data_IF_162047717803
#
_entry.id   IF_162047717803
#
_cell.length_a   1.000
_cell.length_b   1.000
_cell.length_c   1.000
_cell.angle_alpha   90.00
_cell.angle_beta   90.00
_cell.angle_gamma   90.00
#
_symmetry.space_group_name_H-M   'P 1'
#
loop_
_entity.id
_entity.type
_entity.pdbx_description
1 polymer ?
#
# COMPACT_ATOMS: atom_id res chain seq x y z
N UNK A 1 -23.94 -13.28 32.56
CA UNK A 1 -22.69 -12.97 31.96
C UNK A 1 -21.73 -13.59 31.66
N UNK A 2 -22.17 -13.59 29.95
CA UNK A 2 -21.25 -14.97 29.09
C UNK A 2 -20.14 -13.85 28.25
N UNK A 3 -19.00 -14.38 28.61
CA UNK A 3 -18.04 -13.86 27.13
C UNK A 3 -18.19 -14.77 26.33
N UNK A 4 -18.26 -14.51 25.46
CA UNK A 4 -18.72 -15.33 24.04
C UNK A 4 -17.00 -15.47 23.81
N UNK A 5 -16.42 -16.15 23.69
CA UNK A 5 -14.56 -16.76 22.99
C UNK A 5 -15.07 -16.94 21.52
N UNK A 6 -14.25 -15.92 20.66
CA UNK A 6 -14.64 -16.62 19.41
C UNK A 6 -13.24 -17.01 19.12
N UNK A 7 -13.22 -18.56 18.47
CA UNK A 7 -12.05 -18.80 18.04
C UNK A 7 -11.79 -18.59 16.54
N UNK A 8 -10.52 -18.19 16.28
CA UNK A 8 -10.47 -17.79 15.00
C UNK A 8 -9.63 -19.42 14.32
N UNK A 9 -10.56 -19.95 13.57
CA UNK A 9 -10.77 -20.85 12.37
C UNK A 9 -9.93 -20.18 11.67
N UNK A 10 -8.59 -20.07 11.32
CA UNK A 10 -7.88 -20.27 10.11
C UNK A 10 -7.94 -21.99 9.67
N UNK A 11 -8.32 -21.45 7.97
CA UNK A 11 -8.39 -22.99 7.35
C UNK A 11 -6.80 -22.80 6.90
N UNK A 12 -6.28 -24.16 7.28
CA UNK A 12 -4.94 -24.51 6.48
C UNK A 12 -4.95 -25.22 5.65
N UNK A 13 -5.10 -24.81 4.42
CA UNK A 13 -5.15 -24.55 3.03
C UNK A 13 -3.68 -25.61 2.91
N UNK A 14 -3.26 -26.50 2.94
CA UNK A 14 -1.77 -27.20 2.42
C UNK A 14 -1.36 -26.83 1.10
N UNK A 15 -0.03 -26.18 1.17
CA UNK A 15 1.16 -26.01 0.11
C UNK A 15 0.50 -27.28 -1.44
N UNK A 16 0.42 -26.76 -2.50
CA UNK A 16 1.11 -26.49 -3.95
C UNK A 16 1.11 -25.08 -4.44
N UNK A 17 1.64 -24.14 -4.00
CA UNK A 17 1.97 -22.67 -4.99
C UNK A 17 3.67 -22.25 -4.89
N UNK A 18 4.44 -23.17 -4.33
CA UNK A 18 5.84 -22.74 -4.68
C UNK A 18 6.40 -23.09 -5.92
N UNK A 19 6.37 -22.75 -7.03
CA UNK A 19 6.95 -23.08 -8.32
C UNK A 19 6.77 -21.90 -8.83
N UNK A 20 5.18 -21.06 -8.66
CA UNK A 20 4.81 -20.09 -9.78
C UNK A 20 4.85 -18.84 -9.19
N UNK A 21 5.31 -18.42 -7.80
CA UNK A 21 5.42 -17.15 -7.20
C UNK A 21 6.40 -16.44 -7.25
N UNK A 22 7.88 -17.27 -7.74
CA UNK A 22 9.16 -16.63 -8.04
C UNK A 22 9.49 -16.04 -9.45
N UNK A 23 8.11 -16.47 -10.53
CA UNK A 23 7.97 -15.86 -11.67
C UNK A 23 7.75 -14.44 -11.60
N UNK A 24 7.19 -13.98 -10.46
CA UNK A 24 6.42 -12.36 -10.60
C UNK A 24 7.39 -11.69 -9.97
N UNK A 25 8.55 -11.86 -9.70
CA UNK A 25 9.64 -10.78 -9.23
C UNK A 25 10.67 -11.41 -9.97
N UNK A 26 11.27 -9.57 -10.30
CA UNK A 26 12.58 -9.70 -10.94
C UNK A 26 13.38 -8.79 -9.80
N UNK A 27 14.62 -9.06 -9.09
CA UNK A 27 14.97 -8.78 -7.92
C UNK A 27 15.70 -7.73 -8.91
N UNK A 28 16.42 -6.16 -8.94
CA UNK A 28 16.97 -5.46 -9.56
C UNK A 28 18.09 -5.04 -8.33
N UNK A 29 17.93 -5.09 -6.82
CA UNK A 29 19.03 -4.93 -5.87
C UNK A 29 18.82 -5.91 -5.22
N UNK A 30 20.29 -6.54 -4.80
CA UNK A 30 20.52 -7.07 -3.72
C UNK A 30 20.83 -6.00 -2.31
N UNK A 31 19.71 -6.67 -0.87
CA UNK A 31 20.31 -5.69 0.01
C UNK A 31 20.91 -6.66 1.37
N UNK A 32 21.32 -7.78 0.66
CA UNK A 32 21.51 -8.46 1.35
C UNK A 32 23.16 -8.64 2.14
N UNK A 33 23.87 -8.71 3.21
CA UNK A 33 25.26 -8.37 3.40
C UNK A 33 25.26 -7.51 4.65
N UNK A 34 26.44 -6.53 4.33
CA UNK A 34 26.18 -5.66 5.58
C UNK A 34 25.12 -4.51 5.41
N UNK A 35 25.05 -4.07 6.65
CA UNK A 35 23.72 -2.97 7.16
C UNK A 35 24.47 -1.71 8.15
N UNK A 36 23.94 -0.72 8.13
CA UNK A 36 24.31 0.02 9.01
C UNK A 36 23.24 -0.36 10.32
N UNK A 37 23.46 -0.31 11.89
CA UNK A 37 22.92 -0.64 12.90
C UNK A 37 22.90 -0.12 13.89
N UNK A 38 21.81 0.17 14.56
CA UNK A 38 22.05 0.59 15.97
C UNK A 38 20.70 0.08 16.73
N UNK A 39 20.61 0.14 17.80
CA UNK A 39 19.86 0.13 18.91
C UNK A 39 19.09 1.25 19.42
N UNK A 40 17.74 0.92 19.94
CA UNK A 40 16.91 2.28 20.70
C UNK A 40 16.12 2.69 19.51
N UNK A 41 15.20 3.73 19.50
CA UNK A 41 14.26 4.50 18.70
C UNK A 41 14.15 5.52 18.58
N UNK A 42 14.73 6.59 17.45
CA UNK A 42 14.40 7.31 16.72
C UNK A 42 13.80 7.90 15.75
N UNK A 43 13.05 8.63 15.22
CA UNK A 43 11.96 8.42 13.49
C UNK A 43 13.15 9.59 13.09
N UNK A 44 13.71 10.32 13.69
CA UNK A 44 14.51 10.86 12.54
C UNK A 44 15.55 10.29 11.91
N UNK A 45 15.79 9.18 12.04
CA UNK A 45 16.39 7.77 11.52
C UNK A 45 16.14 7.38 10.25
N UNK A 46 14.92 7.46 10.33
CA UNK A 46 14.50 7.68 8.67
C UNK A 46 15.06 8.60 7.34
N UNK A 47 15.45 10.06 8.17
CA UNK A 47 15.73 11.05 6.94
C UNK A 47 16.75 10.27 6.31
N UNK A 48 16.51 10.38 4.62
CA UNK A 48 17.51 10.35 4.16
C UNK A 48 18.95 10.75 3.89
N UNK A 49 19.35 11.97 4.41
CA UNK A 49 20.20 12.93 5.30
C UNK A 49 20.68 12.78 6.89
N UNK A 50 20.12 11.67 7.22
CA UNK A 50 20.66 11.36 8.53
C UNK A 50 21.95 10.88 8.41
N UNK A 51 22.76 11.70 9.04
CA UNK A 51 24.06 10.62 9.19
C UNK A 51 24.81 9.51 9.97
N UNK A 52 24.86 8.58 9.61
CA UNK A 52 24.38 7.20 10.18
C UNK A 52 26.35 6.48 10.64
N UNK A 53 27.02 7.88 10.16
CA UNK A 53 28.38 6.89 10.18
C UNK A 53 29.02 6.01 11.51
N UNK A 54 28.53 6.85 12.50
CA UNK A 54 29.09 6.22 14.06
C UNK A 54 28.22 5.05 14.57
N UNK A 55 27.35 4.55 13.21
CA UNK A 55 26.67 3.14 13.66
C UNK A 55 27.75 2.25 13.65
N UNK A 56 27.06 1.23 13.94
CA UNK A 56 27.99 -0.65 14.07
C UNK A 56 27.26 -1.01 12.26
N UNK A 57 28.00 -2.03 12.13
CA UNK A 57 27.68 -2.98 11.03
C UNK A 57 27.32 -4.08 11.83
N UNK A 58 25.87 -4.59 10.69
CA UNK A 58 26.04 -6.11 11.05
C UNK A 58 25.27 -6.94 9.59
N UNK A 59 25.79 -8.17 9.37
CA UNK A 59 24.86 -8.55 8.33
C UNK A 59 23.41 -8.60 8.90
N UNK A 60 22.47 -8.77 7.58
CA UNK A 60 21.52 -9.50 7.36
C UNK A 60 20.95 -10.07 6.08
N UNK A 61 20.53 -11.30 5.83
CA UNK A 61 19.49 -11.42 6.92
C UNK A 61 20.70 -12.18 7.76
N UNK A 62 20.23 -12.18 9.05
CA UNK A 62 20.74 -12.46 10.58
C UNK A 62 20.26 -12.34 11.58
N UNK A 63 20.11 -12.94 12.42
CA UNK A 63 19.52 -12.46 14.43
C UNK A 63 20.75 -10.87 14.98
N UNK A 64 20.29 -10.53 15.14
CA UNK A 64 21.18 -9.54 16.03
C UNK A 64 22.20 -9.88 16.92
N UNK A 65 21.44 -10.89 17.72
CA UNK A 65 22.52 -11.77 18.35
C UNK A 65 23.70 -12.46 18.17
N UNK A 66 23.52 -12.97 16.96
CA UNK A 66 24.46 -13.36 16.45
C UNK A 66 25.38 -12.97 15.92
N UNK A 67 25.53 -11.54 15.73
CA UNK A 67 25.91 -10.01 14.83
C UNK A 67 26.93 -9.18 16.12
N UNK A 68 26.23 -10.10 17.66
CA UNK A 68 27.13 -8.92 18.63
C UNK A 68 26.12 -8.32 19.36
N UNK A 69 25.04 -8.79 19.89
CA UNK A 69 23.90 -8.33 20.58
C UNK A 69 23.08 -9.06 21.48
N UNK A 70 23.77 -9.96 22.12
CA UNK A 70 22.87 -10.97 22.61
C UNK A 70 22.29 -10.75 23.65
N UNK A 71 20.92 -11.33 23.46
CA UNK A 71 20.12 -11.09 24.51
C UNK A 71 19.52 -9.51 24.45
N UNK A 72 19.68 -8.83 23.27
CA UNK A 72 19.16 -7.38 23.18
C UNK A 72 17.65 -8.03 23.09
N UNK A 73 16.72 -7.63 23.57
CA UNK A 73 14.90 -7.01 23.57
C UNK A 73 14.82 -5.52 23.14
N UNK A 74 14.25 -5.27 21.99
CA UNK A 74 13.57 -3.72 21.93
C UNK A 74 13.91 -3.35 20.70
N UNK A 75 14.03 -2.28 20.25
CA UNK A 75 14.13 -1.78 19.25
C UNK A 75 15.31 -1.45 18.67
N UNK A 76 15.47 -1.38 17.37
CA UNK A 76 16.62 -1.69 16.70
C UNK A 76 16.32 -0.80 15.41
N UNK A 77 17.24 -0.52 14.43
CA UNK A 77 17.18 0.15 13.72
C UNK A 77 17.75 0.07 12.21
N UNK A 78 17.89 -0.37 11.15
CA UNK A 78 19.00 -1.05 10.11
C UNK A 78 18.33 0.55 8.95
N UNK A 79 19.85 0.91 8.28
CA UNK A 79 20.27 1.44 7.26
C UNK A 79 21.34 1.16 6.16
N UNK A 80 20.46 1.45 4.96
CA UNK A 80 21.68 1.32 3.87
C UNK A 80 21.27 1.58 2.35
N UNK A 81 22.21 2.05 1.86
CA UNK A 81 21.88 3.05 0.37
C UNK A 81 21.84 1.88 -0.64
N UNK A 82 21.30 2.35 -1.63
CA UNK A 82 20.84 1.80 -2.95
C UNK A 82 20.93 2.99 -4.16
N UNK A 83 20.59 2.21 -4.91
CA UNK A 83 20.69 2.67 -6.66
C UNK A 83 19.49 1.90 -7.43
N UNK A 84 18.27 2.15 -8.02
CA UNK A 84 17.78 1.44 -9.14
C UNK A 84 17.63 2.24 -10.34
N UNK A 85 17.36 1.76 -11.45
CA UNK A 85 17.61 2.28 -13.14
C UNK A 85 16.33 2.47 -13.26
N UNK A 86 15.30 1.73 -12.73
CA UNK A 86 13.58 1.85 -13.17
C UNK A 86 13.20 1.91 -11.53
N UNK A 87 11.99 2.45 -11.32
CA UNK A 87 11.15 3.39 -10.07
C UNK A 87 9.56 2.53 -10.26
N UNK A 88 9.43 2.11 -11.61
CA UNK A 88 8.12 1.07 -11.81
C UNK A 88 7.72 0.27 -11.03
N UNK A 89 6.76 0.14 -10.64
CA UNK A 89 6.30 -1.24 -9.98
C UNK A 89 7.29 -2.42 -9.19
N UNK A 90 8.16 -1.31 -8.60
CA UNK A 90 9.02 -1.69 -7.02
C UNK A 90 8.41 -2.09 -5.76
N UNK A 91 8.64 -3.36 -5.59
CA UNK A 91 8.63 -3.57 -3.76
C UNK A 91 9.97 -4.03 -3.18
N UNK A 92 9.74 -3.64 -1.80
CA UNK A 92 10.74 -4.35 -0.93
C UNK A 92 10.16 -5.86 -0.62
N UNK A 93 11.24 -6.44 -0.76
CA UNK A 93 11.23 -8.37 0.08
C UNK A 93 11.64 -7.84 0.99
N UNK A 94 11.45 -7.86 2.52
CA UNK A 94 12.67 -8.15 3.52
C UNK A 94 12.39 -9.46 4.32
N UNK A 95 11.56 -10.40 4.09
CA UNK A 95 11.32 -11.76 4.19
C UNK A 95 10.48 -11.90 5.76
N UNK A 96 11.23 -12.92 6.94
CA UNK A 96 10.68 -12.75 8.21
C UNK A 96 11.38 -11.67 9.02
N UNK A 97 11.16 -10.41 9.73
CA UNK A 97 11.54 -9.78 10.62
C UNK A 97 10.71 -10.22 11.70
N UNK A 98 11.47 -10.33 13.29
CA UNK A 98 11.19 -11.14 14.43
C UNK A 98 11.07 -9.23 15.06
N UNK A 99 9.93 -8.62 15.63
CA UNK A 99 8.44 -9.52 15.48
C UNK A 99 8.10 -8.26 14.81
N UNK A 100 8.36 -7.01 14.65
CA UNK A 100 7.51 -5.76 14.43
C UNK A 100 8.53 -5.21 13.45
N UNK A 101 7.56 -4.71 12.38
CA UNK A 101 8.45 -3.63 11.48
C UNK A 101 7.81 -2.40 10.93
N UNK A 102 8.59 -1.15 10.64
CA UNK A 102 8.56 -0.32 9.59
C UNK A 102 9.64 0.21 9.03
N UNK A 103 9.17 0.45 7.48
CA UNK A 103 9.68 0.52 6.27
C UNK A 103 9.60 1.38 6.06
N UNK A 104 11.01 2.42 5.58
CA UNK A 104 11.33 3.58 5.54
C UNK A 104 11.93 3.64 3.56
N UNK A 105 11.42 4.23 2.33
CA UNK A 105 12.03 4.85 1.03
C UNK A 105 12.60 6.06 1.49
N UNK A 106 13.37 6.69 1.75
CA UNK A 106 13.86 7.89 1.75
C UNK A 106 13.36 9.16 2.70
N UNK A 107 12.94 8.25 3.61
CA UNK A 107 12.19 8.88 5.27
C UNK A 107 10.83 9.18 4.91
N UNK A 108 10.17 8.67 4.21
CA UNK A 108 8.53 8.15 3.76
C UNK A 108 8.16 7.08 3.92
N UNK A 109 7.23 6.25 4.77
CA UNK A 109 6.94 4.85 5.46
C UNK A 109 6.61 4.67 4.00
N UNK A 110 6.59 2.87 3.97
CA UNK A 110 6.14 2.63 2.83
C UNK A 110 5.05 0.92 3.00
N UNK A 111 5.41 0.74 4.10
CA UNK A 111 5.05 -0.36 4.67
C UNK A 111 5.30 -0.73 5.84
N UNK A 112 4.60 -1.55 6.85
CA UNK A 112 4.74 -2.23 8.18
C UNK A 112 4.32 -3.43 8.57
N UNK A 113 4.54 -4.28 9.26
CA UNK A 113 3.98 -5.72 10.35
C UNK A 113 4.12 -6.13 11.53
N UNK A 114 2.87 -6.23 12.04
CA UNK A 114 2.54 -6.37 13.24
C UNK A 114 2.62 -4.80 14.41
N UNK A 115 2.40 -4.90 15.52
CA UNK A 115 2.02 -3.36 16.38
C UNK A 115 3.27 -3.50 16.95
N UNK A 116 3.79 -2.06 17.78
CA UNK A 116 4.34 -1.56 18.08
C UNK A 116 3.71 -1.33 19.33
N UNK A 117 4.76 -1.71 20.70
CA UNK A 117 4.21 -1.26 22.07
C UNK A 117 3.52 0.23 21.87
N UNK A 118 2.33 0.85 22.77
CA UNK A 118 2.23 -0.66 23.93
C UNK A 118 1.52 -1.35 23.69
N UNK A 119 0.32 -1.02 22.14
CA UNK A 119 -0.24 -2.50 22.20
C UNK A 119 0.50 -3.32 21.02
N UNK A 120 1.24 -4.00 21.65
CA UNK A 120 2.16 -4.74 20.93
C UNK A 120 1.30 -6.03 20.83
N UNK A 121 1.30 -6.19 18.99
CA UNK A 121 1.30 -7.37 18.10
C UNK A 121 2.34 -8.01 17.54
N UNK A 122 3.11 -9.44 17.42
CA UNK A 122 3.60 -9.77 16.70
C UNK A 122 3.47 -10.30 15.26
N UNK A 123 4.36 -9.80 14.12
CA UNK A 123 4.31 -10.07 12.69
C UNK A 123 5.19 -10.72 12.24
N UNK A 124 5.94 -11.80 13.73
CA UNK A 124 7.07 -12.66 12.69
C UNK A 124 6.73 -13.67 12.04
N UNK A 125 5.30 -14.12 11.28
CA UNK A 125 5.12 -15.11 11.08
C UNK A 125 4.63 -14.55 8.93
N UNK A 126 4.88 -13.48 9.41
CA UNK A 126 4.86 -12.79 8.06
C UNK A 126 5.71 -12.34 7.01
N UNK A 127 6.06 -13.32 5.77
CA UNK A 127 6.54 -12.60 4.92
C UNK A 127 6.61 -11.33 3.90
N UNK A 128 7.89 -10.27 4.40
CA UNK A 128 7.21 -8.92 3.82
C UNK A 128 7.31 -8.18 2.69
N UNK A 129 6.47 -8.02 1.95
CA UNK A 129 6.61 -6.98 0.44
C UNK A 129 5.88 -6.02 1.00
N UNK A 130 6.66 -4.94 0.50
CA UNK A 130 5.52 -3.67 0.85
C UNK A 130 5.93 -3.40 -0.56
N UNK A 131 4.92 -2.16 -1.42
CA UNK A 131 5.19 -1.18 -2.57
C UNK A 131 5.61 -0.70 -2.30
N UNK A 132 6.15 -0.26 -3.05
CA UNK A 132 7.34 0.98 -3.10
C UNK A 132 6.98 2.05 -4.00
N UNK A 133 5.71 3.08 -3.95
CA UNK A 133 5.09 4.52 -4.35
C UNK A 133 6.68 4.63 -5.11
N UNK A 134 6.57 5.18 -6.43
CA UNK A 134 7.18 5.84 -7.43
C UNK A 134 8.00 7.01 -7.08
N UNK A 135 6.88 7.84 -6.63
CA UNK A 135 7.20 9.29 -5.99
C UNK A 135 8.07 9.23 -4.86
N UNK A 136 8.32 7.88 -4.55
CA UNK A 136 9.20 8.02 -3.10
C UNK A 136 10.90 7.62 -3.49
N UNK A 137 10.59 7.77 -4.90
CA UNK A 137 11.89 6.97 -5.21
C UNK A 137 12.76 8.26 -6.57
N UNK A 138 14.00 7.65 -6.01
CA UNK A 138 15.05 8.58 -7.14
C UNK A 138 15.78 8.15 -8.26
N UNK A 139 15.28 8.16 -9.33
CA UNK A 139 15.57 6.81 -10.43
C UNK A 139 17.12 7.53 -10.81
N UNK A 140 17.94 6.42 -11.17
CA UNK A 140 19.03 6.62 -11.54
C UNK A 140 20.19 7.54 -10.43
N UNK A 141 19.84 7.47 -9.15
CA UNK A 141 20.24 8.16 -7.75
C UNK A 141 20.19 7.29 -6.98
N UNK A 142 21.02 7.57 -5.68
CA UNK A 142 20.69 7.36 -4.29
C UNK A 142 19.43 7.25 -3.81
N UNK A 143 19.08 6.62 -3.52
CA UNK A 143 18.35 5.92 -2.37
C UNK A 143 18.64 5.75 -1.03
N UNK A 144 17.81 5.81 0.27
CA UNK A 144 18.50 5.40 1.97
C UNK A 144 16.60 4.41 2.06
N UNK A 145 17.03 3.31 2.32
CA UNK A 145 16.11 2.36 3.44
C UNK A 145 16.96 2.41 4.67
N UNK A 146 15.81 2.81 5.30
CA UNK A 146 15.67 2.66 6.59
C UNK A 146 14.49 1.55 7.48
N UNK A 147 14.82 0.74 7.97
CA UNK A 147 13.96 -0.35 8.36
C UNK A 147 14.00 0.38 10.24
N UNK A 148 12.80 -0.11 10.75
CA UNK A 148 12.54 0.37 12.01
C UNK A 148 12.16 -1.12 12.50
N UNK A 149 12.82 -1.89 13.41
CA UNK A 149 12.36 -3.32 14.27
C UNK A 149 12.01 -2.44 15.81
N UNK A 150 11.10 -3.74 16.16
CA UNK A 150 10.77 -3.91 17.10
C UNK A 150 11.03 -5.58 17.65
N UNK A 151 11.58 -6.24 18.58
CA UNK A 151 11.48 -7.34 19.06
C UNK A 151 11.65 -7.27 20.26
N UNK A 152 10.39 -8.26 20.70
CA UNK A 152 9.52 -8.50 22.23
C UNK A 152 10.71 -9.13 22.94
N UNK A 153 10.96 -10.39 22.69
CA UNK A 153 11.50 -11.94 23.35
C UNK A 153 12.36 -12.61 22.22
N UNK A 154 13.89 -12.98 23.00
CA UNK A 154 14.16 -13.66 21.91
C UNK A 154 15.56 -13.59 20.89
N UNK A 155 15.08 -14.22 19.95
CA UNK A 155 15.82 -13.61 18.83
C UNK A 155 15.39 -12.45 17.93
N UNK A 156 15.86 -11.42 17.51
CA UNK A 156 15.53 -9.98 16.55
C UNK A 156 16.28 -9.80 15.96
N UNK A 157 15.54 -9.08 14.35
CA UNK A 157 16.19 -8.74 13.57
C UNK A 157 16.08 -8.80 12.13
N UNK A 158 16.15 -8.66 11.05
CA UNK A 158 15.91 -8.97 9.51
C UNK A 158 16.44 -10.53 9.55
N UNK A 159 15.90 -12.08 9.85
CA UNK A 159 16.22 -13.23 10.15
C UNK A 159 16.36 -13.75 8.94
N UNK A 160 15.36 -14.09 8.16
CA UNK A 160 15.58 -14.44 6.94
C UNK A 160 15.23 -13.93 5.78
N UNK A 161 15.32 -14.72 4.86
CA UNK A 161 14.33 -14.21 2.74
C UNK A 161 14.95 -13.48 2.12
N UNK A 162 14.29 -13.13 1.37
CA UNK A 162 14.83 -12.16 -0.08
C UNK A 162 14.63 -11.15 0.35
N UNK A 163 15.65 -10.28 1.27
CA UNK A 163 16.11 -9.38 1.13
C UNK A 163 16.77 -8.42 -0.38
N UNK A 164 16.04 -7.76 -0.47
CA UNK A 164 16.21 -6.94 -2.21
C UNK A 164 14.99 -5.82 -2.83
N UNK A 165 15.11 -5.17 -3.68
CA UNK A 165 14.23 -4.89 -4.41
C UNK A 165 13.88 -5.51 -5.17
N UNK A 166 13.29 -5.69 -5.50
CA UNK A 166 12.53 -6.40 -6.62
C UNK A 166 11.10 -5.72 -7.33
N UNK A 167 10.94 -6.14 -8.83
CA UNK A 167 10.30 -5.24 -9.76
C UNK A 167 8.99 -6.67 -9.84
N UNK A 168 7.77 -5.90 -9.87
CA UNK A 168 6.57 -6.93 -10.10
C UNK A 168 6.85 -7.42 -11.47
N UNK A 169 6.72 -8.26 -12.12
CA UNK A 169 6.61 -8.10 -13.80
C UNK A 169 4.93 -8.59 -14.09
N UNK A 170 4.33 -8.98 -13.01
CA UNK A 170 2.30 -8.83 -13.55
C UNK A 170 1.89 -8.52 -13.32
N UNK A 171 1.93 -6.80 -13.18
CA UNK A 171 1.23 -5.71 -12.93
C UNK A 171 0.50 -4.99 -13.94
N UNK A 172 -0.65 -4.55 -14.37
CA UNK A 172 -0.60 -3.59 -15.30
C UNK A 172 0.47 -2.41 -15.67
N UNK A 173 0.43 -1.99 -17.07
CA UNK A 173 1.38 -0.71 -17.26
C UNK A 173 0.70 0.25 -16.99
N UNK A 174 1.30 1.02 -15.54
CA UNK A 174 0.43 2.37 -15.35
C UNK A 174 0.73 3.45 -16.32
N UNK A 175 -0.06 4.37 -16.81
CA UNK A 175 0.37 5.54 -17.75
C UNK A 175 0.87 6.48 -16.68
N UNK A 176 -0.13 6.51 -15.41
CA UNK A 176 -0.04 7.47 -14.43
C UNK A 176 -0.20 6.75 -13.17
N UNK A 177 1.13 6.37 -12.32
CA UNK A 177 0.73 5.93 -10.88
C UNK A 177 0.23 6.41 -9.62
N UNK A 178 -0.69 6.60 -9.27
CA UNK A 178 -1.47 7.44 -7.97
C UNK A 178 -1.09 6.74 -6.78
N UNK A 179 -0.15 5.94 -6.44
CA UNK A 179 0.08 5.13 -5.18
C UNK A 179 1.40 6.36 -4.04
N UNK A 180 1.28 6.51 -3.54
CA UNK A 180 1.74 7.48 -2.15
C UNK A 180 0.54 8.19 -1.12
N UNK A 181 1.24 9.24 -1.16
CA UNK A 181 -0.04 10.22 -0.42
C UNK A 181 -1.05 10.68 -0.37
N UNK A 182 -2.17 10.23 -0.03
CA UNK A 182 -3.51 10.91 -0.35
C UNK A 182 -4.00 11.90 0.71
N UNK A 183 -5.10 12.93 0.30
CA UNK A 183 -5.19 13.79 1.44
C UNK A 183 -6.36 13.04 1.66
N UNK A 184 -6.95 12.43 3.31
CA UNK A 184 -7.39 12.16 4.11
C UNK A 184 -8.32 13.06 4.87
N UNK A 185 -9.79 12.44 5.50
CA UNK A 185 -10.61 12.65 6.29
C UNK A 185 -11.34 11.58 6.67
N UNK A 186 -11.81 11.45 7.95
CA UNK A 186 -13.35 10.55 8.62
C UNK A 186 -14.06 11.65 8.54
N UNK A 187 -15.47 11.18 8.77
CA UNK A 187 -16.73 11.64 8.58
C UNK A 187 -17.46 11.30 7.27
N UNK A 188 -18.32 11.45 7.39
CA UNK A 188 -19.62 11.54 6.08
C UNK A 188 -19.76 13.11 5.09
N UNK A 189 -19.83 13.33 4.73
CA UNK A 189 -20.19 15.17 3.79
C UNK A 189 -19.63 14.72 2.44
N UNK A 190 -21.04 14.64 1.68
CA UNK A 190 -20.61 14.95 0.22
C UNK A 190 -19.81 16.01 -0.68
N UNK A 191 -20.12 17.40 -0.05
CA UNK A 191 -19.36 18.37 -0.34
C UNK A 191 -18.54 17.44 -0.58
N UNK A 192 -17.59 17.08 -0.10
CA UNK A 192 -16.08 16.62 -0.46
C UNK A 192 -15.85 16.45 -1.52
N UNK A 193 -17.08 15.51 -2.61
CA UNK A 193 -17.04 15.27 -3.99
C UNK A 193 -16.39 16.54 -4.80
N UNK A 194 -16.76 17.40 -4.63
CA UNK A 194 -16.48 18.26 -5.31
C UNK A 194 -15.41 18.85 -5.87
N UNK A 195 -14.79 19.29 -6.75
CA UNK A 195 -13.87 19.71 -7.83
C UNK A 195 -12.69 20.76 -7.06
N UNK A 196 -13.73 22.00 -6.88
CA UNK A 196 -13.02 23.09 -5.47
C UNK A 196 -13.20 22.80 -4.40
N UNK A 197 -13.35 21.56 -3.70
CA UNK A 197 -13.81 21.75 -2.17
C UNK A 197 -12.23 21.81 -1.76
N UNK A 198 -12.04 22.82 -0.25
CA UNK A 198 -10.70 23.02 -0.09
C UNK A 198 -10.31 21.83 0.74
N UNK A 199 -9.32 21.01 0.64
CA UNK A 199 -8.50 19.71 1.32
C UNK A 199 -7.42 20.35 1.89
N UNK A 200 -6.82 21.83 1.92
CA UNK A 200 -5.35 21.86 2.23
C UNK A 200 -5.49 21.75 3.91
N UNK A 201 -6.44 21.48 4.49
CA UNK A 201 -6.67 21.40 6.03
C UNK A 201 -6.55 19.78 6.11
N UNK A 202 -6.43 18.95 5.48
CA UNK A 202 -6.74 17.26 5.90
C UNK A 202 -5.46 16.78 6.04
N UNK A 203 -5.25 16.26 6.49
CA UNK A 203 -4.46 15.15 6.93
C UNK A 203 -3.91 14.44 5.77
N UNK A 204 -2.53 13.90 5.67
CA UNK A 204 -1.95 12.57 4.87
C UNK A 204 -2.16 11.61 4.91
N UNK A 205 -2.36 10.36 3.76
CA UNK A 205 -2.26 9.22 4.36
C UNK A 205 -1.61 8.66 3.84
N UNK A 206 -0.87 7.19 3.30
CA UNK A 206 -0.43 6.71 2.76
C UNK A 206 -1.71 5.57 1.73
N UNK A 207 -1.64 5.51 0.43
CA UNK A 207 -2.41 4.17 -0.22
C UNK A 207 -1.70 3.98 -1.10
N UNK A 208 -1.29 2.72 -1.51
CA UNK A 208 -2.40 1.64 -0.87
C UNK A 208 -1.67 1.36 0.88
N UNK A 209 -2.31 1.60 1.54
CA UNK A 209 -2.21 0.80 3.33
C UNK A 209 -3.23 1.21 3.83
N UNK A 210 -4.03 0.21 4.79
CA UNK A 210 -5.18 0.13 5.44
C UNK A 210 -5.12 1.83 6.77
N UNK A 211 -6.07 2.29 7.35
CA UNK A 211 -6.23 3.60 7.37
C UNK A 211 -5.35 2.87 9.24
N UNK A 212 -6.19 2.18 9.63
CA UNK A 212 -5.86 1.98 11.21
C UNK A 212 -4.38 1.75 11.22
N UNK A 213 -3.83 0.75 10.54
CA UNK A 213 -2.46 0.45 10.11
C UNK A 213 -1.65 1.76 10.21
N UNK A 214 -2.56 3.38 9.91
CA UNK A 214 -1.67 4.28 9.99
C UNK A 214 -1.67 5.49 11.05
N UNK A 215 -2.89 4.91 11.94
CA UNK A 215 -2.83 5.31 13.25
C UNK A 215 -4.40 5.98 13.45
N UNK A 216 -5.28 5.69 12.74
CA UNK A 216 -6.81 5.50 12.37
C UNK A 216 -7.65 4.78 12.91
N UNK A 217 -8.21 4.52 14.03
CA UNK A 217 -8.65 3.46 14.60
C UNK A 217 -10.08 4.11 14.73
N UNK A 218 -10.85 3.72 13.24
CA UNK A 218 -12.00 4.34 13.27
C UNK A 218 -12.70 3.16 11.99
N UNK A 219 -14.41 2.67 12.23
CA UNK A 219 -14.80 2.13 11.38
C UNK A 219 -15.54 3.48 10.86
N UNK A 220 -16.39 3.28 10.05
CA UNK A 220 -17.64 4.75 9.34
C UNK A 220 -17.09 4.75 7.75
N UNK A 221 -17.66 6.15 7.92
CA UNK A 221 -17.26 6.89 6.58
C UNK A 221 -15.46 8.06 6.43
N UNK A 222 -14.95 7.43 5.63
CA UNK A 222 -13.92 8.45 5.68
C UNK A 222 -13.61 8.97 3.92
N UNK A 223 -12.77 9.69 3.48
CA UNK A 223 -13.01 10.47 2.25
C UNK A 223 -11.30 10.50 1.83
N UNK A 224 -11.00 10.19 0.91
CA UNK A 224 -9.65 10.25 0.11
C UNK A 224 -9.82 11.38 -1.44
N UNK A 225 -8.74 12.19 -1.14
CA UNK A 225 -8.63 13.08 -2.54
C UNK A 225 -7.06 13.16 -2.50
N UNK A 226 -7.07 13.05 -3.93
CA UNK A 226 -6.13 13.30 -5.01
C UNK A 226 -5.96 14.06 -5.83
N UNK A 227 -4.73 14.96 -6.04
CA UNK A 227 -5.00 15.75 -6.94
C UNK A 227 -4.04 15.31 -8.18
N UNK A 228 -4.20 15.16 -9.28
CA UNK A 228 -2.56 14.91 -10.20
C UNK A 228 -3.21 15.38 -11.65
N UNK A 229 -1.64 15.64 -12.48
CA UNK A 229 -2.30 15.54 -13.83
C UNK A 229 -2.04 14.61 -15.03
N UNK A 230 -2.83 14.27 -15.82
CA UNK A 230 -2.41 13.56 -16.96
C UNK A 230 -2.38 14.20 -18.34
N UNK A 231 -1.16 13.96 -18.76
CA UNK A 231 -0.46 14.09 -20.03
C UNK A 231 -1.31 14.51 -21.14
N UNK A 232 -1.59 15.43 -22.26
CA UNK A 232 -2.63 15.65 -23.12
C UNK A 232 -2.57 14.87 -24.08
N UNK A 233 -1.16 14.08 -24.09
CA UNK A 233 -1.45 13.22 -25.50
C UNK A 233 -2.16 11.62 -25.22
N UNK A 234 -2.66 11.58 -23.84
CA UNK A 234 -3.82 10.56 -23.40
C UNK A 234 -5.22 11.20 -23.99
N UNK A 235 -5.30 11.75 -24.64
CA UNK A 235 -6.97 12.97 -24.76
C UNK A 235 -7.74 11.95 -25.44
N UNK A 236 -7.23 11.13 -26.42
CA UNK A 236 -7.65 10.41 -27.41
C UNK A 236 -7.71 8.68 -27.16
N UNK A 237 -7.38 8.40 -25.85
CA UNK A 237 -7.28 7.19 -25.02
C UNK A 237 -8.59 6.65 -24.38
N UNK A 238 -8.85 5.49 -24.20
CA UNK A 238 -9.61 4.98 -23.63
C UNK A 238 -9.05 5.06 -21.99
N UNK A 239 -9.49 5.61 -20.90
CA UNK A 239 -8.64 5.52 -19.81
C UNK A 239 -9.40 4.74 -18.18
N UNK A 240 -8.67 3.83 -18.27
CA UNK A 240 -9.84 3.34 -16.61
C UNK A 240 -8.53 4.04 -15.70
N UNK A 241 -9.33 4.05 -14.33
CA UNK A 241 -8.65 4.38 -13.13
C UNK A 241 -8.75 3.51 -11.74
N UNK A 242 -7.60 2.76 -11.93
CA UNK A 242 -7.46 1.58 -10.77
C UNK A 242 -7.07 2.13 -9.41
N UNK A 243 -7.65 1.54 -8.60
CA UNK A 243 -7.80 2.01 -7.07
C UNK A 243 -7.58 1.15 -5.84
N UNK A 244 -6.69 -0.42 -6.30
CA UNK A 244 -6.71 -1.42 -5.97
C UNK A 244 -8.00 -2.23 -5.37
N UNK A 245 -7.80 -2.68 -4.02
CA UNK A 245 -8.69 -2.98 -3.44
C UNK A 245 -9.02 -2.01 -1.79
N UNK A 246 -10.23 -1.84 -1.23
CA UNK A 246 -10.46 -1.01 -0.35
C UNK A 246 -11.55 -1.42 0.62
N UNK A 247 -11.53 -1.34 1.73
CA UNK A 247 -12.05 -2.24 2.78
C UNK A 247 -13.32 -0.75 3.36
N UNK A 248 -14.40 -1.20 3.05
CA UNK A 248 -15.28 -2.09 2.24
C UNK A 248 -15.55 -2.07 1.00
N UNK A 249 -16.73 -0.61 0.99
CA UNK A 249 -17.44 -0.31 -0.14
C UNK A 249 -17.14 1.30 -0.38
N UNK A 250 -17.09 1.97 -1.56
CA UNK A 250 -16.13 3.23 -2.38
C UNK A 250 -17.51 3.81 -3.00
N UNK A 251 -17.33 5.27 -3.21
CA UNK A 251 -17.95 5.91 -4.50
C UNK A 251 -17.29 6.62 -4.88
N UNK A 252 -16.65 6.71 -6.26
CA UNK A 252 -15.69 7.47 -6.84
C UNK A 252 -16.15 8.59 -7.62
N UNK A 253 -15.80 9.77 -7.83
CA UNK A 253 -15.96 10.73 -8.19
C UNK A 253 -14.47 11.66 -8.92
N UNK A 254 -14.68 11.93 -10.34
CA UNK A 254 -13.45 12.74 -10.82
C UNK A 254 -13.71 14.25 -11.44
N UNK A 255 -13.36 14.99 -10.85
CA UNK A 255 -13.64 16.35 -10.67
C UNK A 255 -15.15 17.09 -10.47
N UNK A 256 -16.02 16.01 -9.48
CA UNK A 256 -16.82 16.51 -8.33
C UNK A 256 -17.84 15.06 -9.19
N UNK A 257 -17.34 14.65 -10.65
CA UNK A 257 -18.15 14.27 -11.54
C UNK A 257 -17.81 11.95 -10.68
N UNK A 258 -19.44 11.79 -10.53
CA UNK A 258 -19.05 10.41 -10.08
C UNK A 258 -19.13 9.59 -11.41
N UNK A 259 -18.05 8.60 -10.74
CA UNK A 259 -17.29 7.84 -12.47
C UNK A 259 -17.75 6.49 -11.86
N UNK A 260 -17.98 5.74 -10.39
CA UNK A 260 -18.18 4.40 -10.32
C UNK A 260 -18.25 4.36 -9.18
N UNK A 261 -18.54 2.96 -8.71
CA UNK A 261 -18.74 2.33 -7.00
C UNK A 261 -18.69 1.06 -7.35
N UNK A 262 -18.56 0.45 -6.10
CA UNK A 262 -17.91 -0.85 -5.51
C UNK A 262 -19.60 -0.95 -4.05
N UNK A 263 -20.50 -1.81 -3.99
CA UNK A 263 -21.21 -2.11 -3.20
C UNK A 263 -22.49 -0.72 -2.91
N UNK A 264 -23.21 -0.63 -2.25
CA UNK A 264 -24.23 -0.11 -1.77
C UNK A 264 -23.95 1.20 -0.84
N UNK A 265 -23.59 2.54 -0.73
CA UNK A 265 -23.98 3.12 0.28
C UNK A 265 -25.01 3.75 0.33
N UNK A 266 -25.78 3.24 1.36
CA UNK A 266 -26.93 3.96 2.08
C UNK A 266 -26.75 5.23 3.19
N UNK A 267 -27.95 6.23 3.16
CA UNK A 267 -28.29 6.89 3.86
C UNK A 267 -27.97 6.49 5.24
N UNK A 268 -28.43 5.48 5.44
CA UNK A 268 -28.88 4.72 6.98
C UNK A 268 -27.52 3.54 6.93
N UNK A 269 -26.24 3.52 7.38
CA UNK A 269 -25.18 2.90 7.54
C UNK A 269 -25.92 1.16 8.58
N UNK A 270 -27.13 1.54 8.88
CA UNK A 270 -27.34 0.25 9.26
C UNK A 270 -28.47 -0.92 8.54
N UNK A 271 -28.05 -0.51 7.14
CA UNK A 271 -28.51 -1.08 6.15
C UNK A 271 -27.56 -1.47 5.40
N UNK A 272 -26.20 -0.83 5.23
CA UNK A 272 -25.57 -1.61 4.65
C UNK A 272 -25.23 -2.88 4.58
N UNK A 273 -25.10 -3.50 3.58
CA UNK A 273 -24.56 -5.21 3.76
C UNK A 273 -23.12 -4.82 2.69
N UNK A 274 -21.95 -5.71 3.27
CA UNK A 274 -21.34 -5.74 2.51
C UNK A 274 -20.90 -7.67 2.87
N UNK A 275 -20.16 -8.12 1.90
CA UNK A 275 -20.20 -9.52 2.28
C UNK A 275 -18.38 -9.39 1.27
N UNK A 276 -18.26 -9.78 -0.38
CA UNK A 276 -17.07 -10.12 -0.39
C UNK A 276 -16.22 -8.73 -1.41
N UNK A 277 -17.03 -7.33 -1.17
CA UNK A 277 -16.46 -5.96 -1.87
C UNK A 277 -15.10 -5.78 -1.49
N UNK A 278 -14.57 -5.87 -0.36
CA UNK A 278 -13.17 -5.84 0.34
C UNK A 278 -12.50 -6.75 -0.53
N UNK A 279 -12.64 -7.44 -1.65
CA UNK A 279 -11.76 -7.96 -2.03
C UNK A 279 -11.68 -7.69 -3.69
N UNK A 280 -12.50 -6.76 -4.01
CA UNK A 280 -12.91 -6.47 -5.20
C UNK A 280 -12.04 -5.66 -5.75
N UNK A 281 -11.55 -5.39 -7.08
CA UNK A 281 -10.30 -4.67 -7.48
C UNK A 281 -11.52 -3.54 -8.25
N UNK A 282 -10.88 -2.37 -7.67
CA UNK A 282 -11.71 -1.29 -8.10
C UNK A 282 -10.97 -0.54 -9.61
N UNK A 283 -11.51 -0.98 -10.58
CA UNK A 283 -11.57 -0.38 -11.89
C UNK A 283 -12.44 0.53 -12.41
N UNK A 284 -12.32 1.87 -12.72
CA UNK A 284 -13.55 2.43 -13.49
C UNK A 284 -13.35 2.93 -14.30
N UNK A 285 -14.61 3.31 -15.04
CA UNK A 285 -14.09 4.24 -16.46
C UNK A 285 -13.55 6.08 -16.42
N UNK A 286 -12.65 6.40 -16.77
CA UNK A 286 -12.78 7.72 -17.17
C UNK A 286 -12.94 8.45 -18.37
N UNK A 287 -13.83 8.92 -18.50
CA UNK A 287 -14.56 9.73 -19.37
C UNK A 287 -13.67 10.63 -19.96
N UNK A 288 -13.38 11.13 -20.88
CA UNK A 288 -11.94 12.15 -21.27
C UNK A 288 -12.79 13.52 -21.13
N UNK A 289 -14.03 13.49 -21.37
CA UNK A 289 -15.00 15.00 -21.19
C UNK A 289 -14.99 15.45 -19.56
N UNK A 290 -14.29 14.95 -18.91
CA UNK A 290 -14.13 15.36 -17.16
C UNK A 290 -12.70 15.32 -16.78
N UNK A 291 -12.09 15.07 -17.90
CA UNK A 291 -10.64 14.97 -17.38
C UNK A 291 -9.98 16.10 -18.19
N UNK A 292 -9.27 17.41 -17.30
CA UNK A 292 -8.91 17.99 -17.83
C UNK A 292 -6.97 17.85 -18.18
N UNK A 293 -6.65 17.65 -19.27
CA UNK A 293 -5.69 17.35 -19.83
C UNK A 293 -4.65 18.45 -19.78
N UNK A 294 -3.26 17.96 -19.35
CA UNK A 294 -2.41 18.96 -19.13
C UNK A 294 -2.73 19.75 -17.78
N UNK A 295 -3.97 19.45 -16.58
CA UNK A 295 -3.93 20.77 -15.57
C UNK A 295 -3.99 19.96 -14.52
N UNK A 296 -4.48 20.49 -13.50
CA UNK A 296 -4.82 19.98 -12.41
C UNK A 296 -6.10 19.45 -12.36
N UNK A 297 -6.12 17.72 -11.66
CA UNK A 297 -7.56 17.77 -11.53
C UNK A 297 -7.71 16.63 -10.14
N UNK A 298 -8.92 16.05 -9.85
CA UNK A 298 -8.85 16.03 -8.64
C UNK A 298 -9.84 14.28 -8.33
N UNK A 299 -9.19 13.09 -7.92
CA UNK A 299 -10.01 11.97 -7.71
C UNK A 299 -10.47 12.05 -6.35
N UNK A 300 -11.92 11.97 -5.94
CA UNK A 300 -12.40 12.37 -4.34
C UNK A 300 -13.19 10.83 -3.82
N UNK A 301 -13.01 10.09 -3.27
CA UNK A 301 -13.64 8.87 -2.92
C UNK A 301 -14.22 8.61 -1.61
N UNK A 302 -14.96 8.58 -1.56
CA UNK A 302 -15.65 8.23 -0.12
C UNK A 302 -15.85 6.60 -0.18
N UNK A 303 -15.58 6.40 1.29
CA UNK A 303 -15.31 4.81 1.49
C UNK A 303 -16.12 4.54 2.94
N UNK A 304 -16.84 3.52 2.39
CA UNK A 304 -17.51 3.31 3.98
C UNK A 304 -16.81 2.24 4.40
N UNK A 305 -16.30 1.77 5.66
CA UNK A 305 -15.69 0.54 6.72
C UNK A 305 -16.71 0.36 7.54
N UNK A 306 -17.35 -0.66 7.75
CA UNK A 306 -17.98 -1.29 8.61
C UNK A 306 -17.14 -1.80 10.07
N UNK A 307 -15.88 -2.00 9.64
CA UNK A 307 -15.43 -3.17 11.28
C UNK A 307 -13.80 -3.35 10.54
N UNK A 308 -12.88 -3.23 11.61
CA UNK A 308 -11.95 -3.70 11.69
C UNK A 308 -10.82 -3.42 11.21
N UNK A 309 -10.75 -3.24 9.58
CA UNK A 309 -9.70 -2.61 8.77
C UNK A 309 -10.23 -1.57 7.66
N UNK A 310 -9.51 -0.64 7.24
CA UNK A 310 -10.54 0.43 6.11
C UNK A 310 -9.55 0.77 5.78
N UNK A 311 -9.88 1.30 4.30
CA UNK A 311 -9.50 2.07 3.48
C UNK A 311 -8.67 1.77 2.28
N UNK A 312 -7.79 1.88 1.31
CA UNK A 312 -7.23 1.50 0.18
C UNK A 312 -6.07 0.62 0.26
N UNK A 313 -6.05 -0.70 1.02
CA UNK A 313 -5.14 -1.16 1.24
C UNK A 313 -4.39 -2.19 0.24
N UNK A 314 -4.23 -2.59 -1.34
CA UNK A 314 -4.11 -3.35 -1.62
C UNK A 314 -3.73 -2.26 -3.09
N UNK A 315 -3.10 -2.31 -3.93
CA UNK A 315 -2.58 -1.66 -5.46
C UNK A 315 -3.36 -2.68 -6.25
N UNK A 316 -2.87 -2.73 -7.37
CA UNK A 316 -2.56 -1.29 -8.20
C UNK A 316 -3.26 -0.15 -8.00
N UNK A 317 -2.31 1.26 -7.46
CA UNK A 317 -3.29 2.68 -7.69
C UNK A 317 -3.58 3.33 -9.21
N UNK A 318 -3.12 3.77 -9.82
CA UNK A 318 -3.18 4.30 -11.09
C UNK A 318 -4.04 4.38 -12.03
N UNK A 319 -3.80 5.38 -13.48
CA UNK A 319 -4.55 5.28 -14.64
C UNK A 319 -3.96 3.99 -15.86
N UNK A 320 -4.76 3.51 -16.39
CA UNK A 320 -4.07 2.98 -17.53
C UNK A 320 -4.84 2.99 -18.63
N UNK A 321 -4.75 2.56 -19.83
CA UNK A 321 -4.88 2.43 -21.14
C UNK A 321 -6.36 0.89 -20.69
N UNK A 322 -7.60 1.02 -21.47
CA UNK A 322 -8.82 0.18 -21.49
C UNK A 322 -8.00 -1.01 -22.00
N UNK A 323 -7.16 -1.13 -23.01
CA UNK A 323 -6.80 -2.18 -23.64
C UNK A 323 -5.92 -3.21 -22.66
N UNK A 324 -5.18 -2.12 -21.76
CA UNK A 324 -4.14 -2.72 -20.72
C UNK A 324 -4.98 -3.46 -19.84
N UNK A 325 -5.92 -3.04 -19.20
CA UNK A 325 -6.67 -3.46 -18.08
C UNK A 325 -7.34 -4.50 -18.61
N UNK A 326 -7.44 -4.33 -19.70
CA UNK A 326 -8.41 -5.95 -20.38
C UNK A 326 -7.47 -7.09 -20.12
N UNK A 327 -5.98 -6.90 -20.74
CA UNK A 327 -5.04 -7.75 -20.34
C UNK A 327 -4.77 -8.33 -19.25
N UNK A 328 -4.87 -6.94 -18.62
CA UNK A 328 -4.38 -7.91 -16.90
C UNK A 328 -5.56 -8.22 -15.96
N UNK A 329 -6.66 -7.36 -16.37
CA UNK A 329 -8.07 -8.35 -15.82
C UNK A 329 -8.10 -9.87 -16.15
N UNK A 330 -8.13 -10.24 -17.09
CA UNK A 330 -8.19 -11.05 -17.59
C UNK A 330 -7.02 -12.12 -17.42
N UNK A 331 -5.37 -11.84 -17.45
CA UNK A 331 -4.70 -12.34 -16.17
C UNK A 331 -4.29 -12.59 -14.95
N UNK A 332 -5.28 -12.07 -14.09
CA UNK A 332 -5.20 -12.23 -12.68
C UNK A 332 -6.76 -13.09 -12.76
N UNK A 333 -7.55 -13.83 -13.77
CA UNK A 333 -8.79 -13.91 -13.21
C UNK A 333 -9.88 -13.30 -12.83
N UNK A 334 -9.79 -12.04 -12.89
CA UNK A 334 -10.59 -11.00 -12.30
C UNK A 334 -11.84 -11.56 -12.69
N UNK A 335 -12.70 -11.97 -11.90
CA UNK A 335 -13.98 -12.61 -12.92
C UNK A 335 -14.81 -11.31 -12.53
N UNK A 336 -15.58 -10.70 -13.82
CA UNK A 336 -16.28 -10.39 -14.00
C UNK A 336 -17.51 -9.93 -13.24
N UNK A 337 -18.12 -11.12 -12.75
CA UNK A 337 -19.29 -11.17 -10.87
C UNK A 337 -18.61 -10.43 -9.80
N UNK A 338 -17.22 -10.33 -9.65
CA UNK A 338 -16.76 -9.33 -8.67
C UNK A 338 -16.28 -7.92 -9.26
N UNK A 339 -16.93 -7.44 -10.57
CA UNK A 339 -16.92 -6.52 -10.50
C UNK A 339 -18.00 -5.84 -10.79
N UNK A 340 -18.33 -5.13 -9.63
CA UNK A 340 -19.85 -4.37 -9.42
C UNK A 340 -20.30 -3.68 -10.40
N UNK A 341 -19.42 -2.78 -11.27
CA UNK A 341 -19.94 -2.33 -12.50
C UNK A 341 -19.18 -2.10 -13.35
N UNK A 342 -19.52 -2.98 -14.15
CA UNK A 342 -19.47 -3.51 -15.73
C UNK A 342 -20.38 -2.52 -16.64
N UNK A 343 -21.21 -2.32 -16.34
CA UNK A 343 -22.42 -1.65 -16.85
C UNK A 343 -21.91 -0.29 -17.47
N UNK A 344 -20.72 0.00 -17.26
CA UNK A 344 -19.43 1.39 -17.67
C UNK A 344 -18.74 1.13 -19.05
N UNK A 345 -18.94 -0.40 -18.99
CA UNK A 345 -17.87 -0.28 -20.04
C UNK A 345 -18.43 -0.61 -21.19
N UNK A 346 -20.07 -1.13 -21.48
CA UNK A 346 -20.40 -2.03 -22.68
C UNK A 346 -20.38 -0.89 -23.34
N UNK A 347 -20.56 0.34 -23.61
CA UNK A 347 -20.29 1.58 -24.79
C UNK A 347 -19.60 1.81 -24.83
N UNK A 348 -18.04 1.31 -24.98
CA UNK A 348 -16.64 1.07 -25.46
C UNK A 348 -16.36 0.08 -26.39
N UNK A 349 -17.30 -1.12 -26.41
CA UNK A 349 -17.41 -2.15 -27.74
C UNK A 349 -17.94 -1.81 -29.02
#
# INVERSE_FOLDING_TARGET
MNRFIYICIFFLVGSLWAADGERDWRRLVDLRGQWRFTIGDNMNWSDPEFDDSDWVTIFAPSNWEDEGFPGYDGYAWYRKKFRVNSVENLYVLLGTIDDVDQVFINGHLIGFSGQFPPDFFTGYNVDRSYPIPEVFLKKNAENTIAIRVYDAELEGGLVRGRLGIYEKQNVPHLIKSLAGYWKFKTGDNEERAAAEYDDSQWQSILAPMAWESQGYEYDGYAWYRLHFSLDYKYKDEKLVLLLGKIDDIDETYLNGKFIGRTGYISDNPRRIHVDDEWLAYRAYKMDNENIYFGRDNVIAIRVFDGLIQGGIYEGPLGIVTYDEYLKWSKRENIKKDIIYDLFHFFEWN
#
